data_IF_484613884825
#
_entry.id   IF_484613884825
#
_cell.length_a   1.000
_cell.length_b   1.000
_cell.length_c   1.000
_cell.angle_alpha   90.00
_cell.angle_beta   90.00
_cell.angle_gamma   90.00
#
_symmetry.space_group_name_H-M   'P 1'
#
loop_
_entity.id
_entity.type
_entity.pdbx_description
1 polymer ?
#
# COMPACT_ATOMS: atom_id res chain seq x y z
N UNK A 1 1.20 4.41 37.74
CA UNK A 1 0.40 3.19 36.92
C UNK A 1 1.17 1.88 36.31
N UNK A 2 1.14 0.69 36.35
CA UNK A 2 1.87 -0.25 35.66
C UNK A 2 1.81 -0.53 34.52
N UNK A 3 2.97 -0.26 33.66
CA UNK A 3 3.21 -0.82 32.13
C UNK A 3 3.03 -1.96 31.81
N UNK A 4 2.04 -2.28 31.00
CA UNK A 4 1.98 -3.67 30.69
C UNK A 4 3.15 -3.90 29.78
N UNK A 5 4.13 -4.87 30.60
CA UNK A 5 5.49 -5.34 30.08
C UNK A 5 4.81 -6.21 28.60
N UNK A 6 5.27 -5.42 27.50
CA UNK A 6 5.29 -6.26 25.94
C UNK A 6 6.21 -7.39 25.91
N UNK A 7 5.35 -8.93 25.48
CA UNK A 7 6.13 -9.73 25.38
C UNK A 7 7.35 -9.42 24.49
N UNK A 8 8.36 -10.22 24.51
CA UNK A 8 9.48 -9.71 23.53
C UNK A 8 8.63 -10.44 22.30
N UNK A 9 9.56 -9.03 21.12
CA UNK A 9 9.03 -9.62 19.58
C UNK A 9 9.00 -10.88 18.86
N UNK A 10 9.97 -12.03 19.66
CA UNK A 10 10.25 -13.34 18.88
C UNK A 10 8.90 -14.05 18.86
N UNK A 11 7.86 -13.84 20.41
CA UNK A 11 6.70 -14.65 20.68
C UNK A 11 5.74 -13.82 20.01
N UNK A 12 5.61 -12.10 19.48
CA UNK A 12 4.34 -11.58 19.14
C UNK A 12 4.19 -12.34 17.44
N UNK A 13 4.62 -12.80 17.08
CA UNK A 13 4.64 -13.23 15.84
C UNK A 13 3.49 -14.42 15.29
N UNK A 14 2.74 -15.00 16.25
CA UNK A 14 1.86 -15.63 15.97
C UNK A 14 0.58 -15.17 16.88
N UNK A 15 0.57 -14.36 18.10
CA UNK A 15 -0.57 -14.25 18.78
C UNK A 15 -1.31 -12.54 18.33
N UNK A 16 -2.79 -12.92 18.48
CA UNK A 16 -3.10 -11.69 17.03
C UNK A 16 -3.68 -10.48 18.09
N UNK A 17 -3.54 -9.35 18.07
CA UNK A 17 -3.41 -8.60 18.71
C UNK A 17 -4.63 -8.31 19.54
N UNK A 18 -5.84 -8.65 19.10
CA UNK A 18 -6.52 -8.78 19.96
C UNK A 18 -6.59 -9.39 21.88
N UNK A 19 -5.47 -10.32 21.23
CA UNK A 19 -5.39 -11.05 22.29
C UNK A 19 -4.11 -10.92 23.30
N UNK A 20 -3.72 -9.91 23.15
CA UNK A 20 -2.49 -9.31 23.41
C UNK A 20 -2.19 -7.74 24.58
N UNK A 21 -3.92 -6.99 23.64
CA UNK A 21 -4.32 -5.96 24.37
C UNK A 21 -5.30 -6.35 25.72
N UNK A 22 -5.55 -7.49 25.63
CA UNK A 22 -6.39 -8.31 26.71
C UNK A 22 -7.82 -8.13 26.55
N UNK A 23 -8.74 -8.01 25.14
CA UNK A 23 -9.54 -7.75 24.48
C UNK A 23 -10.35 -9.17 24.64
N UNK A 24 -11.26 -9.46 24.87
CA UNK A 24 -11.70 -10.47 24.83
C UNK A 24 -12.15 -11.17 23.88
N UNK A 25 -12.95 -10.51 22.77
CA UNK A 25 -13.21 -10.69 21.28
C UNK A 25 -12.46 -10.10 20.30
N UNK A 26 -12.76 -10.88 18.92
CA UNK A 26 -11.86 -9.84 17.77
C UNK A 26 -13.14 -9.05 17.74
N UNK A 27 -14.07 -9.26 17.70
CA UNK A 27 -15.38 -8.23 17.36
C UNK A 27 -15.56 -7.11 18.06
N UNK A 28 -14.43 -6.82 18.83
CA UNK A 28 -14.57 -5.66 20.43
C UNK A 28 -14.44 -4.46 18.62
N UNK A 29 -15.84 -3.52 18.93
CA UNK A 29 -15.82 -2.33 18.65
C UNK A 29 -14.81 -1.36 19.04
N UNK A 30 -14.50 -1.35 20.16
CA UNK A 30 -12.58 -0.43 20.52
C UNK A 30 -11.95 -0.63 19.55
N UNK A 31 -11.60 -2.00 19.41
CA UNK A 31 -10.77 -2.45 18.79
C UNK A 31 -10.57 -1.94 17.49
N UNK A 32 -11.87 -2.57 16.85
CA UNK A 32 -12.00 -2.33 15.07
C UNK A 32 -12.15 -0.86 15.08
N UNK A 33 -12.26 -0.12 15.65
CA UNK A 33 -12.74 1.11 16.06
C UNK A 33 -11.04 1.82 15.80
N UNK A 34 -9.92 1.87 16.34
CA UNK A 34 -8.57 1.58 16.66
C UNK A 34 -7.86 1.42 15.40
N UNK A 35 -7.96 0.20 14.93
CA UNK A 35 -7.91 -0.62 13.94
C UNK A 35 -8.30 0.14 12.61
N UNK A 36 -9.41 0.88 12.46
CA UNK A 36 -9.74 1.55 11.56
C UNK A 36 -9.26 2.92 10.68
N UNK A 37 -9.19 3.56 12.78
CA UNK A 37 -8.46 4.86 12.34
C UNK A 37 -6.98 4.71 12.23
N UNK A 38 -6.14 3.91 12.76
CA UNK A 38 -4.60 3.77 12.19
C UNK A 38 -4.36 3.59 11.06
N UNK A 39 -5.39 2.56 10.39
CA UNK A 39 -5.27 2.13 8.43
C UNK A 39 -5.41 3.85 8.16
N UNK A 40 -6.82 4.20 8.07
CA UNK A 40 -6.81 5.83 8.03
C UNK A 40 -5.53 6.72 7.87
N UNK A 41 -4.84 6.93 9.24
CA UNK A 41 -4.00 7.06 9.25
C UNK A 41 -2.55 7.27 8.21
N UNK A 42 -2.65 5.60 8.26
CA UNK A 42 -1.51 4.84 7.67
C UNK A 42 -1.81 5.46 5.61
N UNK A 43 -2.99 5.58 5.51
CA UNK A 43 -3.16 5.94 3.91
C UNK A 43 -2.72 7.40 3.50
N UNK A 44 -3.37 8.36 4.58
CA UNK A 44 -3.15 9.60 4.84
C UNK A 44 -1.62 10.09 4.42
N UNK A 45 -0.64 9.24 5.54
CA UNK A 45 1.00 10.21 5.95
C UNK A 45 1.72 8.68 5.53
N UNK A 46 1.47 7.47 5.27
CA UNK A 46 2.11 6.45 4.78
C UNK A 46 2.30 5.92 2.95
N UNK A 47 3.74 6.11 2.65
CA UNK A 47 3.48 5.72 0.85
C UNK A 47 3.44 3.90 1.29
N UNK A 48 2.44 3.78 0.45
CA UNK A 48 1.97 2.09 0.66
C UNK A 48 2.82 1.15 -0.28
N UNK A 49 3.83 2.33 -0.98
CA UNK A 49 4.88 1.02 -1.89
C UNK A 49 5.69 0.78 -1.00
N UNK A 50 6.31 1.19 0.21
CA UNK A 50 7.38 1.05 0.81
C UNK A 50 7.34 0.39 2.08
N UNK A 51 8.50 -0.35 2.63
CA UNK A 51 8.22 -0.74 3.49
C UNK A 51 8.81 -0.47 4.84
N UNK A 52 8.17 -0.62 6.11
CA UNK A 52 8.03 -0.18 7.16
C UNK A 52 9.51 0.30 7.99
N UNK A 53 10.42 -0.42 7.11
CA UNK A 53 11.91 0.43 7.58
C UNK A 53 12.22 1.80 6.53
N UNK A 54 11.65 1.74 5.84
CA UNK A 54 11.67 2.85 4.66
C UNK A 54 10.60 4.22 4.44
N UNK A 55 10.16 4.15 5.32
CA UNK A 55 8.88 4.82 6.05
C UNK A 55 9.68 5.99 6.50
N UNK A 56 9.45 7.52 6.27
CA UNK A 56 9.32 8.61 7.14
C UNK A 56 9.56 8.41 8.50
N UNK A 57 10.80 9.23 9.59
CA UNK A 57 10.24 8.82 10.57
C UNK A 57 9.23 9.86 11.09
N UNK A 58 9.44 10.86 10.76
CA UNK A 58 8.41 11.84 11.13
C UNK A 58 6.69 11.39 10.81
N UNK A 59 6.59 10.63 9.98
CA UNK A 59 5.56 10.24 9.28
C UNK A 59 4.55 9.11 10.77
N UNK A 60 5.71 8.34 10.75
CA UNK A 60 5.32 7.47 11.72
C UNK A 60 5.66 7.74 13.29
N UNK A 61 5.87 9.43 13.49
CA UNK A 61 6.16 9.73 14.95
C UNK A 61 4.25 10.44 14.68
N UNK A 62 4.11 10.95 13.91
CA UNK A 62 2.32 11.70 13.57
C UNK A 62 1.77 10.83 14.14
N UNK A 63 1.96 9.22 13.12
CA UNK A 63 0.58 8.65 13.15
C UNK A 63 0.43 7.79 14.83
N UNK A 64 1.78 8.25 15.30
CA UNK A 64 1.56 7.60 16.92
C UNK A 64 1.02 8.50 17.40
N UNK A 65 1.99 9.51 17.36
CA UNK A 65 0.60 10.89 18.41
C UNK A 65 -0.44 11.06 18.10
N UNK A 66 -0.84 11.05 17.22
CA UNK A 66 -2.34 11.11 16.39
C UNK A 66 -3.59 9.92 16.75
N UNK A 67 -2.87 8.40 17.25
CA UNK A 67 -2.86 7.41 17.57
C UNK A 67 -3.08 7.55 19.34
N UNK A 68 -2.33 8.04 20.06
CA UNK A 68 -2.33 8.35 21.33
C UNK A 68 -3.58 9.48 21.76
N UNK A 69 -3.68 10.61 20.85
CA UNK A 69 -3.97 11.40 21.19
C UNK A 69 -5.79 10.99 21.31
N UNK A 70 -6.04 10.59 20.32
CA UNK A 70 -7.74 9.58 19.73
C UNK A 70 -7.40 8.32 20.79
N UNK A 71 -6.81 7.62 21.14
CA UNK A 71 -7.12 6.46 22.10
C UNK A 71 -5.85 6.25 23.06
N UNK A 72 -5.80 7.26 23.97
CA UNK A 72 -4.98 7.55 25.26
C UNK A 72 -4.71 5.74 26.32
N UNK A 73 -5.80 4.83 26.31
CA UNK A 73 -5.15 4.01 26.31
C UNK A 73 -4.11 2.72 25.70
N UNK A 74 -3.63 3.49 24.40
CA UNK A 74 -2.21 2.88 24.01
C UNK A 74 -1.37 3.69 24.48
N UNK A 75 -1.05 4.47 25.37
CA UNK A 75 0.22 4.61 26.31
C UNK A 75 0.57 3.96 27.42
N UNK A 76 -0.93 2.89 28.31
CA UNK A 76 0.01 1.79 28.94
C UNK A 76 0.71 1.05 28.48
N UNK A 77 0.93 0.43 26.97
CA UNK A 77 1.66 -0.20 26.37
C UNK A 77 3.38 0.33 25.77
N UNK A 78 4.14 -0.39 26.33
CA UNK A 78 5.55 -0.10 26.05
C UNK A 78 5.82 0.40 24.92
N UNK A 79 6.28 1.41 24.43
CA UNK A 79 6.72 1.45 22.76
C UNK A 79 5.83 2.00 22.07
N UNK A 80 4.29 2.47 22.52
CA UNK A 80 2.94 2.41 21.31
C UNK A 80 3.07 1.09 20.37
N UNK A 81 3.35 -0.40 20.69
CA UNK A 81 3.61 -1.61 20.35
C UNK A 81 2.30 -2.02 19.10
N UNK A 82 1.19 -2.04 19.68
CA UNK A 82 -0.23 -2.15 19.15
C UNK A 82 0.03 -1.05 17.70
N UNK A 83 0.27 0.27 17.80
CA UNK A 83 0.32 0.84 16.42
C UNK A 83 1.57 0.69 15.24
N UNK A 84 2.53 0.21 16.38
CA UNK A 84 3.73 0.22 15.35
C UNK A 84 3.45 -1.79 14.90
N UNK A 85 2.46 -2.27 14.90
CA UNK A 85 2.06 -3.91 14.22
C UNK A 85 0.75 -3.87 13.55
N UNK A 86 0.34 -3.02 13.78
CA UNK A 86 -0.71 -2.23 12.86
C UNK A 86 -0.38 -2.22 11.59
N UNK A 87 0.52 -0.96 11.49
CA UNK A 87 1.24 0.01 10.59
C UNK A 87 1.91 -1.37 9.57
N UNK A 88 2.85 -2.38 10.54
CA UNK A 88 3.44 -3.13 9.65
C UNK A 88 3.08 -4.11 9.07
N UNK A 89 1.55 -4.41 9.89
CA UNK A 89 0.76 -5.64 8.69
C UNK A 89 0.19 -5.23 7.57
N UNK A 90 -0.12 -3.94 7.85
CA UNK A 90 -1.08 -2.83 6.77
C UNK A 90 0.22 -3.07 5.16
N UNK A 91 1.37 -2.35 5.84
CA UNK A 91 2.57 -2.37 4.57
C UNK A 91 2.81 -3.75 3.72
N UNK A 92 2.83 -4.62 4.61
CA UNK A 92 2.91 -6.44 4.50
C UNK A 92 1.53 -6.51 3.72
N UNK A 93 0.54 -6.33 3.80
CA UNK A 93 -0.31 -6.89 3.06
C UNK A 93 -0.60 -6.00 1.78
N UNK A 94 -0.61 -4.49 2.01
CA UNK A 94 -0.24 -3.79 0.72
C UNK A 94 0.39 -4.49 -0.40
N UNK A 95 1.62 -4.87 0.31
CA UNK A 95 2.77 -5.71 -1.01
C UNK A 95 2.12 -6.62 -1.25
N UNK A 96 1.65 -7.46 -0.67
CA UNK A 96 1.34 -8.43 -0.98
C UNK A 96 0.42 -8.64 -1.91
N UNK A 97 -0.51 -7.81 -1.90
CA UNK A 97 -1.69 -7.40 -2.68
C UNK A 97 -1.34 -7.16 -3.88
N UNK A 98 -0.09 -6.26 -4.03
CA UNK A 98 -0.22 -5.71 -4.98
C UNK A 98 0.83 -6.41 -6.26
N UNK A 99 2.23 -7.42 -5.41
CA UNK A 99 2.68 -8.79 -6.16
C UNK A 99 1.39 -9.26 -6.13
N UNK A 100 0.44 -10.07 -5.91
CA UNK A 100 -0.87 -10.70 -6.57
C UNK A 100 -2.04 -10.23 -7.71
N UNK A 101 -1.52 -8.78 -7.45
CA UNK A 101 -2.45 -8.14 -8.76
C UNK A 101 -1.85 -8.44 -9.93
N UNK A 102 -0.15 -8.19 -10.43
CA UNK A 102 0.83 -8.25 -11.05
C UNK A 102 0.93 -9.36 -11.34
N UNK A 103 0.87 -10.42 -11.05
CA UNK A 103 0.44 -12.32 -11.21
C UNK A 103 -1.12 -12.18 -11.71
N UNK A 104 -1.95 -11.89 -11.34
CA UNK A 104 -3.12 -11.90 -11.72
C UNK A 104 -2.66 -11.13 -13.51
N UNK A 105 -2.30 -9.81 -13.52
CA UNK A 105 -2.08 -9.10 -14.89
C UNK A 105 -1.31 -9.78 -15.54
N UNK A 106 -0.30 -10.24 -15.29
CA UNK A 106 0.28 -11.41 -16.25
C UNK A 106 -0.21 -12.71 -16.16
N UNK A 107 -0.80 -13.24 -15.95
CA UNK A 107 -1.68 -14.35 -16.08
C UNK A 107 -2.95 -14.73 -16.98
N UNK A 108 -3.66 -12.94 -16.76
CA UNK A 108 -4.76 -12.78 -17.65
C UNK A 108 -4.50 -12.52 -19.02
N UNK A 109 -2.86 -12.37 -19.51
CA UNK A 109 -2.16 -12.85 -20.68
C UNK A 109 -1.89 -14.12 -21.18
N UNK A 110 -3.16 -14.99 -21.41
CA UNK A 110 -3.01 -16.17 -21.36
C UNK A 110 -2.19 -16.19 -23.16
N UNK A 111 -0.67 -16.58 -23.49
CA UNK A 111 -0.11 -16.67 -24.49
C UNK A 111 -0.95 -17.43 -25.37
N UNK A 112 -2.01 -17.93 -25.75
CA UNK A 112 -2.93 -19.32 -25.94
C UNK A 112 -4.12 -18.18 -27.16
N UNK A 113 -4.04 -17.30 -26.90
CA UNK A 113 -4.81 -16.20 -27.98
C UNK A 113 -4.14 -15.77 -29.04
N UNK A 114 -2.93 -16.39 -29.51
CA UNK A 114 -1.82 -15.82 -30.15
C UNK A 114 -1.70 -17.35 -31.56
N UNK A 115 -2.84 -17.92 -31.99
CA UNK A 115 -2.67 -18.58 -32.69
C UNK A 115 -4.29 -18.05 -33.86
N UNK A 116 -3.58 -17.82 -34.86
CA UNK A 116 -4.38 -16.76 -35.77
C UNK A 116 -5.47 -15.56 -35.86
N UNK A 117 -4.03 -14.55 -35.51
CA UNK A 117 -4.18 -13.14 -36.27
C UNK A 117 -3.00 -13.30 -37.41
N UNK A 118 -2.98 -14.14 -38.58
CA UNK A 118 -2.31 -13.51 -39.58
C UNK A 118 -2.17 -12.17 -40.38
N UNK A 119 -1.26 -11.97 -40.08
CA UNK A 119 -0.66 -10.98 -40.52
C UNK A 119 -0.51 -10.33 -42.42
N UNK A 120 -1.70 -9.79 -43.02
CA UNK A 120 -1.76 -9.44 -44.24
C UNK A 120 -0.43 -8.72 -44.35
N UNK A 121 0.42 -9.59 -45.14
CA UNK A 121 1.95 -8.84 -45.82
C UNK A 121 0.89 -8.66 -47.06
N UNK A 122 0.52 -7.99 -48.05
CA UNK A 122 0.24 -7.53 -48.86
C UNK A 122 0.14 -5.83 -48.89
N UNK A 123 0.91 -5.15 -49.70
CA UNK A 123 1.19 -5.10 -51.00
C UNK A 123 1.16 -4.18 -52.06
N UNK A 124 1.98 -3.13 -52.34
CA UNK A 124 1.43 -2.13 -53.79
C UNK A 124 -0.25 -1.50 -53.47
N UNK A 125 -0.57 -0.45 -53.99
CA UNK A 125 0.48 0.56 -54.84
C UNK A 125 -0.27 1.88 -54.98
N UNK A 126 0.59 2.87 -55.06
CA UNK A 126 0.80 4.28 -55.79
C UNK A 126 -0.46 5.02 -55.76
N UNK A 127 -0.05 6.33 -55.24
CA UNK A 127 -0.15 7.22 -56.07
C UNK A 127 -0.32 8.92 -56.02
N UNK A 128 0.02 10.07 -56.15
CA UNK A 128 0.05 11.31 -55.82
C UNK A 128 0.28 12.03 -54.97
N UNK A 129 1.01 12.97 -54.84
CA UNK A 129 1.31 14.51 -53.89
C UNK A 129 2.23 15.34 -53.42
N UNK A 130 3.43 14.86 -54.76
CA UNK A 130 4.00 16.03 -54.49
C UNK A 130 3.97 17.57 -54.58
N UNK A 131 3.72 18.36 -53.62
CA UNK A 131 4.57 19.57 -53.81
C UNK A 131 4.78 20.24 -52.61
N UNK A 132 6.00 20.60 -52.55
CA UNK A 132 7.62 21.50 -52.38
C UNK A 132 6.75 22.36 -52.33
N UNK A 133 7.26 23.79 -51.07
CA UNK A 133 7.74 24.76 -50.90
C UNK A 133 7.67 26.36 -50.21
N UNK A 134 8.95 25.96 -49.50
CA UNK A 134 9.61 27.50 -48.59
C UNK A 134 8.62 28.37 -48.92
N UNK A 135 8.58 28.97 -47.49
CA UNK A 135 8.04 30.83 -47.37
C UNK A 135 8.57 31.41 -46.15
N UNK A 136 9.61 32.15 -45.67
CA UNK A 136 9.92 32.82 -44.72
C UNK A 136 9.72 34.37 -44.94
N UNK A 137 9.12 35.05 -44.20
CA UNK A 137 8.33 36.13 -44.05
C UNK A 137 8.26 36.99 -42.94
N UNK A 138 9.17 37.88 -42.58
CA UNK A 138 9.18 39.32 -42.00
C UNK A 138 8.16 39.81 -41.41
N UNK A 139 7.75 40.72 -40.76
CA UNK A 139 7.26 42.12 -40.03
C UNK A 139 6.21 42.59 -39.80
N UNK A 140 5.37 42.90 -38.58
CA UNK A 140 5.35 44.73 -38.19
C UNK A 140 6.14 44.70 -36.66
#
# INVERSE_FOLDING_TARGET
>A
MGVIPVPSPAKLKRTPLWKVMGVKSKDDPGLAQLMRHILSLCHIYLNMKLSYTKQPRDALKRITDEAVRTFPELQKYANYWPVKEIIRNKLYDSKRNLSQKKKKQSAACKPSCCSFCERPSLGLTSSGGDRIIMSPGEIV
#
